data_IF_821949365569
#
_entry.id   IF_821949365569
#
_cell.length_a   1.000
_cell.length_b   1.000
_cell.length_c   1.000
_cell.angle_alpha   90.00
_cell.angle_beta   90.00
_cell.angle_gamma   90.00
#
_symmetry.space_group_name_H-M   'P 1'
#
loop_
_entity.id
_entity.type
_entity.pdbx_description
1 polymer ?
#
# COMPACT_ATOMS: atom_id res chain seq x y z
N UNK A 1 19.11 2.56 5.52
CA UNK A 1 19.98 1.78 6.15
C UNK A 1 20.25 1.23 7.43
N UNK A 2 18.95 0.37 7.49
CA UNK A 2 18.80 0.00 8.72
C UNK A 2 20.05 -0.84 9.59
N UNK A 3 20.69 -1.87 8.37
CA UNK A 3 21.53 -2.64 8.67
C UNK A 3 22.96 -1.77 9.31
N UNK A 4 23.33 -0.73 9.00
CA UNK A 4 24.23 0.15 9.64
C UNK A 4 23.98 0.57 11.05
N UNK A 5 22.75 0.79 11.38
CA UNK A 5 21.87 1.29 12.40
C UNK A 5 21.79 0.86 13.73
N UNK A 6 21.72 -0.64 12.66
CA UNK A 6 21.75 -2.08 13.97
C UNK A 6 23.19 -2.16 14.28
N UNK A 7 23.86 -1.96 13.42
CA UNK A 7 25.23 -2.74 13.85
C UNK A 7 26.50 -1.48 14.92
N UNK A 8 25.46 -0.41 14.33
CA UNK A 8 26.34 0.57 15.51
C UNK A 8 25.26 0.61 16.71
N UNK A 9 24.27 0.61 17.12
CA UNK A 9 23.76 0.31 18.33
C UNK A 9 24.17 -1.18 18.87
N UNK A 10 24.61 -1.86 18.42
CA UNK A 10 25.15 -2.88 18.96
C UNK A 10 26.08 -3.12 19.43
N UNK A 11 27.13 -2.27 18.69
CA UNK A 11 28.48 -1.77 19.13
C UNK A 11 28.45 -0.73 20.54
N UNK A 12 27.10 -0.16 20.80
CA UNK A 12 27.38 0.66 21.98
C UNK A 12 27.21 2.15 21.66
N UNK A 13 27.50 2.25 20.02
CA UNK A 13 27.18 3.70 19.52
C UNK A 13 25.65 4.59 19.73
N UNK A 14 25.65 5.50 20.14
CA UNK A 14 24.24 6.23 20.12
C UNK A 14 24.27 6.50 18.55
N UNK A 15 23.37 5.98 17.80
CA UNK A 15 22.78 6.57 16.43
C UNK A 15 21.34 7.24 16.08
N UNK A 16 21.45 7.75 15.15
CA UNK A 16 20.42 8.58 14.94
C UNK A 16 20.27 8.91 13.43
N UNK A 17 19.01 8.44 12.64
CA UNK A 17 18.85 8.62 11.42
C UNK A 17 17.84 9.79 11.23
N UNK A 18 18.28 10.67 10.18
CA UNK A 18 17.82 11.59 9.58
C UNK A 18 17.55 11.22 8.03
N UNK A 19 16.07 11.53 8.15
CA UNK A 19 15.59 12.23 6.51
C UNK A 19 15.80 13.10 5.80
N UNK A 20 16.53 12.99 4.45
CA UNK A 20 16.74 14.59 3.97
C UNK A 20 15.93 15.37 3.59
N UNK A 21 14.25 14.80 3.68
CA UNK A 21 13.19 15.35 3.16
C UNK A 21 12.75 16.21 4.38
N UNK A 22 13.44 16.07 5.89
CA UNK A 22 12.57 16.41 6.85
C UNK A 22 13.88 17.44 7.18
N UNK A 23 14.87 17.58 6.49
CA UNK A 23 16.20 18.40 7.42
C UNK A 23 16.15 19.53 6.66
N UNK A 24 16.37 20.88 7.25
CA UNK A 24 16.39 22.15 6.57
C UNK A 24 17.31 22.32 5.38
N UNK A 25 16.98 22.28 4.40
CA UNK A 25 17.67 22.86 3.11
C UNK A 25 17.79 24.35 3.22
N UNK A 26 18.94 25.27 3.01
CA UNK A 26 18.93 26.23 2.43
C UNK A 26 18.58 26.37 0.92
N UNK A 27 17.87 27.26 0.89
CA UNK A 27 17.09 27.52 -0.33
C UNK A 27 17.84 28.58 -1.05
N UNK A 28 18.60 28.27 -2.00
CA UNK A 28 18.96 29.14 -2.72
C UNK A 28 20.26 28.73 -3.27
N UNK A 29 21.32 27.32 -2.76
CA UNK A 29 22.26 27.45 -2.96
C UNK A 29 22.72 26.30 -3.55
N UNK A 30 22.88 26.20 -4.81
CA UNK A 30 23.22 25.17 -5.92
C UNK A 30 24.30 24.16 -5.73
N UNK A 31 25.59 24.72 -4.76
CA UNK A 31 26.65 23.79 -4.49
C UNK A 31 26.40 22.89 -3.25
N UNK A 32 26.37 21.63 -3.15
CA UNK A 32 26.32 20.62 -2.62
C UNK A 32 27.49 20.03 -1.98
N UNK A 33 28.04 20.25 -0.72
CA UNK A 33 29.19 19.61 -0.15
C UNK A 33 29.22 18.82 1.17
N UNK A 34 29.89 17.70 1.23
CA UNK A 34 29.84 17.03 2.19
C UNK A 34 30.13 17.94 3.80
N UNK A 35 31.05 19.00 3.32
CA UNK A 35 31.11 19.87 4.94
C UNK A 35 29.76 20.89 4.79
N UNK A 36 28.87 21.13 4.10
CA UNK A 36 27.68 21.31 4.31
C UNK A 36 27.02 20.88 5.09
N UNK A 37 26.81 19.47 3.98
CA UNK A 37 26.12 18.34 4.56
C UNK A 37 26.34 17.82 6.22
N UNK A 38 27.05 18.01 6.80
CA UNK A 38 28.19 17.58 8.24
C UNK A 38 27.30 18.59 8.67
N UNK A 39 28.00 20.30 8.64
CA UNK A 39 27.05 21.06 9.62
C UNK A 39 25.17 21.48 9.50
N UNK A 40 25.13 20.61 8.41
CA UNK A 40 23.06 20.37 8.40
C UNK A 40 23.07 19.37 9.43
N UNK A 41 23.46 18.76 9.43
CA UNK A 41 23.29 17.23 10.31
C UNK A 41 23.29 17.97 11.55
N UNK A 42 24.74 18.56 12.37
CA UNK A 42 25.07 19.18 13.40
C UNK A 42 24.03 19.60 13.58
N UNK A 43 23.29 21.03 13.06
CA UNK A 43 22.31 22.09 13.40
C UNK A 43 21.34 21.07 13.61
N UNK A 44 20.69 20.10 12.85
CA UNK A 44 19.45 19.37 12.63
C UNK A 44 19.50 18.52 14.67
N UNK A 45 20.00 17.97 14.46
CA UNK A 45 20.86 17.21 15.74
C UNK A 45 20.62 18.18 16.89
N UNK A 46 21.11 19.37 17.17
CA UNK A 46 21.14 20.22 17.87
C UNK A 46 19.80 21.20 17.74
N UNK A 47 18.66 21.02 17.06
CA UNK A 47 17.45 21.70 17.37
C UNK A 47 16.58 20.81 17.43
N UNK A 48 16.92 19.35 17.88
CA UNK A 48 16.53 18.70 18.32
C UNK A 48 14.90 18.03 16.97
N UNK A 49 15.52 17.59 15.73
CA UNK A 49 14.57 17.16 14.43
C UNK A 49 14.36 15.89 15.30
N UNK A 50 12.93 15.45 14.71
CA UNK A 50 13.04 13.83 14.81
C UNK A 50 13.69 12.96 14.13
N UNK A 51 13.91 11.76 14.52
CA UNK A 51 14.64 10.85 14.68
C UNK A 51 13.82 10.02 13.63
N UNK A 52 14.18 9.43 12.08
CA UNK A 52 13.05 8.38 11.54
C UNK A 52 13.50 6.98 12.54
N UNK A 53 11.74 6.27 12.32
CA UNK A 53 11.71 5.26 12.90
C UNK A 53 12.79 4.33 12.13
N UNK A 54 13.26 3.31 12.98
CA UNK A 54 14.53 2.73 12.30
C UNK A 54 13.25 1.13 13.11
N UNK A 55 13.41 0.32 11.76
CA UNK A 55 12.23 -0.81 11.60
C UNK A 55 13.26 -2.28 12.36
N UNK A 56 12.96 -3.32 13.05
CA UNK A 56 13.74 -4.27 13.61
C UNK A 56 14.06 -4.73 12.62
N UNK A 57 14.88 -5.81 13.07
CA UNK A 57 15.64 -6.67 12.31
C UNK A 57 14.65 -7.64 11.24
N UNK A 58 14.25 -8.22 11.86
CA UNK A 58 12.87 -9.31 11.77
C UNK A 58 12.16 -8.25 10.52
N UNK A 59 11.37 -7.42 11.00
CA UNK A 59 10.29 -6.52 9.67
C UNK A 59 11.31 -5.68 9.02
N UNK A 60 12.72 -5.76 8.66
CA UNK A 60 13.38 -5.77 7.63
C UNK A 60 13.18 -6.83 6.62
N UNK A 61 13.51 -7.37 7.09
CA UNK A 61 13.74 -8.85 6.17
C UNK A 61 12.42 -9.40 5.93
N UNK A 62 11.05 -9.48 6.46
CA UNK A 62 9.57 -9.55 6.10
C UNK A 62 9.67 -8.53 4.85
N UNK A 63 9.86 -7.60 4.88
CA UNK A 63 9.42 -5.91 4.15
C UNK A 63 10.42 -6.66 2.88
N UNK A 64 11.27 -6.74 2.99
CA UNK A 64 12.32 -6.95 1.58
C UNK A 64 11.40 -8.57 1.25
N UNK A 65 11.17 -9.67 1.60
CA UNK A 65 10.39 -11.00 1.14
C UNK A 65 9.04 -10.43 0.59
N UNK A 66 8.01 -9.53 1.29
CA UNK A 66 7.29 -8.62 0.54
C UNK A 66 7.24 -7.80 -0.86
N UNK A 67 8.44 -7.12 -0.77
CA UNK A 67 8.51 -6.19 -2.04
C UNK A 67 9.36 -7.06 -3.34
N UNK A 68 10.22 -8.14 -2.75
CA UNK A 68 10.67 -9.24 -3.48
C UNK A 68 9.14 -9.56 -4.32
N UNK A 69 8.71 -10.20 -3.90
CA UNK A 69 6.84 -10.77 -4.41
C UNK A 69 6.23 -9.79 -5.16
N UNK A 70 6.54 -8.26 -4.76
CA UNK A 70 5.60 -7.41 -5.95
C UNK A 70 6.40 -6.93 -7.26
N UNK A 71 7.78 -7.03 -6.71
CA UNK A 71 8.89 -7.23 -8.23
C UNK A 71 8.44 -8.63 -8.83
N UNK A 72 8.17 -9.57 -8.84
CA UNK A 72 7.98 -10.78 -9.33
C UNK A 72 6.60 -10.25 -10.21
N UNK A 73 5.49 -9.56 -9.49
CA UNK A 73 4.29 -9.13 -9.93
C UNK A 73 4.23 -8.15 -11.01
N UNK A 74 4.89 -7.13 -10.66
CA UNK A 74 5.72 -6.70 -11.93
C UNK A 74 5.96 -7.25 -13.36
N UNK A 75 7.07 -7.90 -13.00
CA UNK A 75 7.28 -8.59 -14.09
C UNK A 75 6.62 -9.71 -14.78
N UNK A 76 5.99 -10.54 -14.01
CA UNK A 76 4.59 -10.99 -14.64
C UNK A 76 3.37 -10.34 -15.43
N UNK A 77 3.01 -9.03 -14.85
CA UNK A 77 2.07 -7.80 -15.73
C UNK A 77 2.93 -7.46 -17.14
N UNK A 78 4.15 -7.44 -17.09
CA UNK A 78 5.40 -7.15 -18.37
C UNK A 78 5.17 -8.66 -19.30
N UNK A 79 5.16 -9.70 -18.27
CA UNK A 79 5.33 -10.66 -19.32
C UNK A 79 3.89 -10.71 -20.19
N UNK A 80 2.53 -10.61 -19.08
CA UNK A 80 1.59 -10.67 -19.79
C UNK A 80 0.82 -9.54 -20.79
N UNK A 81 1.72 -8.48 -20.61
CA UNK A 81 1.96 -7.76 -21.81
C UNK A 81 2.29 -7.66 -23.08
N UNK A 82 3.78 -8.44 -22.98
CA UNK A 82 4.51 -9.11 -24.03
C UNK A 82 3.55 -10.03 -25.03
N UNK A 83 2.94 -11.04 -24.26
CA UNK A 83 1.84 -11.93 -25.20
C UNK A 83 0.90 -11.62 -25.58
N UNK A 84 0.63 -10.08 -24.87
CA UNK A 84 -1.00 -9.37 -25.61
C UNK A 84 -0.12 -8.65 -26.76
N UNK A 85 0.63 -8.38 -26.77
CA UNK A 85 1.41 -7.32 -27.83
C UNK A 85 1.56 -8.09 -29.00
N UNK A 86 2.45 -9.36 -28.71
CA UNK A 86 2.61 -10.32 -29.68
C UNK A 86 1.38 -10.95 -30.33
N UNK A 87 0.41 -11.34 -29.75
CA UNK A 87 -0.54 -12.00 -30.63
C UNK A 87 -1.33 -11.03 -31.37
N UNK A 88 -1.31 -9.42 -30.90
CA UNK A 88 -1.51 -8.13 -31.55
C UNK A 88 -1.07 -8.12 -33.00
N UNK A 89 0.04 -7.95 -33.06
CA UNK A 89 1.21 -7.86 -34.48
C UNK A 89 0.97 -8.85 -35.42
N UNK A 90 0.58 -10.18 -34.76
CA UNK A 90 0.19 -11.36 -35.52
C UNK A 90 -1.39 -11.67 -36.35
N UNK A 91 -1.94 -10.47 -35.70
CA UNK A 91 -3.51 -10.29 -36.02
C UNK A 91 -4.57 -10.59 -35.30
N UNK A 92 -3.82 -11.08 -34.03
CA UNK A 92 -4.65 -12.58 -33.02
C UNK A 92 -5.75 -11.26 -32.13
N UNK A 93 -6.55 -11.32 -31.75
CA UNK A 93 -7.81 -10.68 -31.02
C UNK A 93 -8.45 -11.87 -30.40
N UNK A 94 -8.31 -11.44 -28.79
CA UNK A 94 -9.28 -12.23 -27.76
C UNK A 94 -10.18 -11.59 -27.17
N UNK A 95 -11.40 -11.34 -27.37
CA UNK A 95 -12.81 -10.45 -26.82
C UNK A 95 -12.84 -10.75 -25.65
N UNK A 96 -12.49 -12.05 -25.05
CA UNK A 96 -13.46 -12.46 -23.51
C UNK A 96 -12.40 -11.75 -22.49
N UNK A 97 -12.65 -11.94 -21.64
CA UNK A 97 -12.12 -12.31 -20.43
C UNK A 97 -10.11 -13.09 -20.19
N UNK A 98 -8.94 -12.01 -20.44
CA UNK A 98 -7.94 -12.26 -20.35
C UNK A 98 -7.25 -13.49 -19.28
N UNK A 99 -6.10 -13.99 -19.60
CA UNK A 99 -5.64 -14.90 -18.31
C UNK A 99 -6.71 -15.87 -17.52
N UNK A 100 -7.75 -16.23 -18.08
CA UNK A 100 -8.62 -17.13 -17.84
C UNK A 100 -8.16 -18.73 -18.23
N UNK A 101 -8.18 -19.83 -17.89
CA UNK A 101 -8.14 -21.41 -18.62
C UNK A 101 -8.56 -21.19 -19.99
N UNK A 102 -9.97 -20.57 -20.53
CA UNK A 102 -10.23 -20.31 -21.30
C UNK A 102 -9.30 -19.45 -22.67
N UNK A 103 -9.04 -18.44 -22.12
CA UNK A 103 -8.03 -17.66 -23.00
C UNK A 103 -6.57 -18.65 -23.38
N UNK A 104 -6.07 -18.86 -22.22
CA UNK A 104 -4.76 -19.79 -22.58
C UNK A 104 -4.84 -20.76 -23.15
N UNK A 105 -5.88 -21.79 -23.04
CA UNK A 105 -6.11 -22.29 -24.32
C UNK A 105 -6.41 -22.18 -25.53
N UNK A 106 -6.64 -20.58 -25.66
CA UNK A 106 -6.82 -19.68 -26.94
C UNK A 106 -5.61 -19.60 -27.61
N UNK A 107 -4.56 -19.47 -26.64
CA UNK A 107 -3.26 -19.16 -27.20
C UNK A 107 -2.58 -20.57 -27.04
N UNK A 108 -2.88 -21.43 -26.76
CA UNK A 108 -2.45 -22.67 -27.21
C UNK A 108 -2.91 -22.97 -28.60
N UNK A 109 -3.84 -22.56 -28.83
CA UNK A 109 -4.74 -23.38 -29.87
C UNK A 109 -4.21 -22.16 -31.98
N UNK A 110 -3.88 -20.74 -31.32
CA UNK A 110 -3.66 -20.27 -32.42
C UNK A 110 -3.07 -20.82 -33.59
N UNK A 111 -3.07 -20.75 -34.51
CA UNK A 111 -2.49 -21.21 -36.32
C UNK A 111 -1.22 -19.98 -36.47
N UNK A 112 -0.16 -20.77 -36.17
CA UNK A 112 1.46 -19.91 -36.30
C UNK A 112 1.98 -20.68 -37.27
N UNK A 113 2.89 -20.11 -37.89
CA UNK A 113 4.05 -20.57 -38.19
C UNK A 113 5.12 -21.09 -37.37
N UNK A 114 5.95 -21.84 -37.76
CA UNK A 114 7.05 -22.61 -36.76
C UNK A 114 7.59 -21.89 -35.40
N UNK A 115 8.35 -20.92 -36.37
CA UNK A 115 9.24 -19.39 -35.33
C UNK A 115 7.99 -18.99 -34.70
N UNK A 116 6.91 -18.58 -35.08
CA UNK A 116 6.41 -18.14 -34.11
C UNK A 116 5.67 -18.50 -33.09
N UNK A 117 5.18 -19.55 -33.10
CA UNK A 117 4.70 -20.95 -32.41
C UNK A 117 5.92 -21.22 -31.11
N UNK A 118 6.85 -21.15 -31.56
CA UNK A 118 8.32 -21.25 -30.68
C UNK A 118 8.46 -20.31 -29.70
N UNK A 119 8.70 -18.69 -30.51
CA UNK A 119 8.07 -17.71 -29.60
C UNK A 119 6.88 -17.74 -28.93
N UNK A 120 5.83 -17.83 -29.15
CA UNK A 120 4.66 -17.65 -28.28
C UNK A 120 4.66 -18.58 -27.10
N UNK A 121 5.89 -19.95 -27.27
CA UNK A 121 5.92 -20.86 -26.17
C UNK A 121 6.46 -20.84 -24.98
N UNK A 122 7.69 -19.95 -25.57
CA UNK A 122 8.51 -19.57 -24.65
C UNK A 122 8.59 -18.39 -23.75
N UNK A 123 6.84 -17.46 -24.31
CA UNK A 123 6.31 -16.26 -23.31
C UNK A 123 5.13 -17.30 -22.12
N UNK A 124 4.52 -18.14 -23.18
CA UNK A 124 3.93 -18.82 -21.98
C UNK A 124 4.52 -19.52 -20.60
N UNK A 125 5.70 -20.30 -21.25
CA UNK A 125 6.80 -21.00 -20.29
C UNK A 125 6.80 -20.07 -19.36
N UNK A 126 8.07 -18.76 -19.79
CA UNK A 126 8.07 -17.79 -18.49
C UNK A 126 6.85 -17.35 -17.75
N UNK A 127 5.77 -17.06 -18.51
CA UNK A 127 4.09 -17.07 -17.79
C UNK A 127 3.99 -17.69 -16.55
N UNK A 128 4.09 -19.21 -16.65
CA UNK A 128 3.71 -20.27 -15.85
C UNK A 128 4.44 -20.85 -14.62
N UNK A 129 6.02 -19.76 -15.23
CA UNK A 129 6.90 -19.91 -14.24
C UNK A 129 6.44 -18.87 -12.97
N UNK A 130 6.71 -17.74 -13.97
CA UNK A 130 6.75 -16.59 -12.73
C UNK A 130 5.12 -16.96 -12.23
N UNK A 131 4.06 -17.19 -12.64
CA UNK A 131 2.96 -17.47 -11.83
C UNK A 131 3.37 -18.57 -10.53
N UNK A 132 4.12 -19.38 -10.75
CA UNK A 132 4.39 -20.33 -9.90
C UNK A 132 5.18 -19.88 -8.68
N UNK A 133 6.08 -18.89 -8.98
CA UNK A 133 6.82 -18.41 -8.14
C UNK A 133 5.92 -17.27 -7.20
N UNK A 134 5.36 -17.17 -7.99
CA UNK A 134 4.22 -15.58 -6.71
C UNK A 134 3.42 -16.66 -5.83
N UNK A 135 2.70 -17.82 -7.09
CA UNK A 135 1.65 -19.01 -5.80
C UNK A 135 2.75 -19.39 -4.43
N UNK A 136 3.73 -19.33 -4.67
CA UNK A 136 4.67 -20.24 -3.74
C UNK A 136 4.86 -19.08 -2.43
N UNK A 137 5.11 -17.58 -3.06
CA UNK A 137 5.45 -16.77 -2.16
C UNK A 137 4.43 -16.45 -1.42
N UNK A 138 3.10 -16.27 -1.96
CA UNK A 138 1.92 -15.92 -1.31
C UNK A 138 1.39 -16.94 -0.18
N UNK A 139 2.11 -18.09 -0.23
CA UNK A 139 1.73 -19.08 0.59
C UNK A 139 3.20 -18.97 1.90
N UNK A 140 4.15 -18.52 1.58
CA UNK A 140 5.48 -18.25 2.32
C UNK A 140 4.72 -16.84 3.14
N UNK A 141 4.13 -15.83 2.21
CA UNK A 141 3.70 -14.67 3.27
C UNK A 141 2.38 -14.94 4.22
N UNK A 142 1.50 -16.11 3.66
CA UNK A 142 0.36 -16.57 4.44
C UNK A 142 0.81 -17.27 6.01
N UNK A 143 2.12 -17.91 5.41
CA UNK A 143 3.05 -18.42 6.89
C UNK A 143 3.53 -17.38 7.77
N UNK A 144 4.29 -16.49 7.12
CA UNK A 144 4.69 -15.09 8.02
C UNK A 144 3.48 -14.61 9.21
N UNK A 145 2.46 -14.74 8.01
CA UNK A 145 1.86 -13.51 8.73
C UNK A 145 0.83 -14.50 10.03
N UNK A 146 1.59 -15.66 10.32
CA UNK A 146 1.02 -16.75 11.55
C UNK A 146 1.84 -16.25 12.62
N UNK A 147 3.04 -15.52 12.45
CA UNK A 147 3.87 -15.50 13.08
C UNK A 147 3.24 -14.58 14.82
N UNK A 148 3.68 -15.14 16.18
CA UNK A 148 3.08 -14.16 16.72
C UNK A 148 3.11 -12.96 16.89
N UNK A 149 4.12 -11.95 16.67
CA UNK A 149 3.98 -10.85 16.14
C UNK A 149 2.89 -10.24 15.14
N UNK A 150 2.66 -11.08 14.34
CA UNK A 150 1.76 -10.52 13.45
C UNK A 150 0.65 -10.88 12.94
N UNK A 151 0.44 -11.78 13.95
CA UNK A 151 -1.04 -12.77 13.37
C UNK A 151 -2.56 -12.11 13.61
N UNK A 152 -2.55 -11.67 15.30
CA UNK A 152 -3.22 -10.85 15.91
C UNK A 152 -3.70 -9.21 14.98
N UNK A 153 -2.33 -8.49 14.78
CA UNK A 153 -2.70 -7.34 13.46
C UNK A 153 -3.32 -7.70 12.47
N UNK A 154 -3.06 -8.68 11.66
CA UNK A 154 -2.87 -9.35 10.29
C UNK A 154 -4.50 -9.50 10.40
N UNK A 155 -4.69 -10.23 11.14
CA UNK A 155 -6.46 -10.85 11.59
C UNK A 155 -7.63 -9.63 11.75
N UNK A 156 -6.88 -8.57 12.41
CA UNK A 156 -7.73 -7.31 12.96
C UNK A 156 -8.26 -6.38 11.45
N UNK A 157 -6.50 -6.33 10.54
CA UNK A 157 -6.46 -5.65 9.20
C UNK A 157 -7.64 -6.03 7.86
N UNK A 158 -7.70 -7.83 8.53
CA UNK A 158 -8.70 -8.42 7.68
C UNK A 158 -9.67 -7.91 7.73
N UNK A 159 -10.00 -7.18 8.89
CA UNK A 159 -12.06 -7.12 8.74
C UNK A 159 -12.05 -6.07 7.90
N UNK A 160 -11.21 -5.44 7.21
CA UNK A 160 -11.38 -4.23 6.36
C UNK A 160 -11.33 -4.74 5.08
N UNK A 161 -12.51 -4.25 4.36
CA UNK A 161 -12.79 -4.74 2.68
C UNK A 161 -11.86 -4.27 1.77
N UNK A 162 -10.98 -4.99 1.40
CA UNK A 162 -9.94 -5.07 0.23
C UNK A 162 -8.46 -5.39 0.64
N UNK A 163 -8.33 -5.71 1.88
CA UNK A 163 -7.12 -5.71 2.94
C UNK A 163 -7.35 -7.07 3.02
N UNK A 164 -5.87 -7.78 2.61
CA UNK A 164 -5.93 -9.19 2.40
C UNK A 164 -4.10 -9.16 3.37
N UNK A 165 -3.75 -10.93 3.87
CA UNK A 165 -2.93 -10.85 4.19
C UNK A 165 -1.43 -10.25 3.91
N UNK A 166 -1.04 -10.37 2.62
CA UNK A 166 0.10 -9.79 1.97
C UNK A 166 -0.14 -7.94 2.56
N UNK A 167 -1.34 -7.44 1.83
CA UNK A 167 -1.44 -5.81 2.41
C UNK A 167 -1.71 -5.63 3.69
N UNK A 168 -2.12 -6.32 4.83
CA UNK A 168 -1.84 -6.31 5.85
C UNK A 168 -0.18 -6.37 6.89
N UNK A 169 0.51 -7.42 6.24
CA UNK A 169 1.70 -7.17 6.97
C UNK A 169 2.54 -5.91 6.14
N UNK A 170 2.34 -5.99 4.58
CA UNK A 170 3.33 -4.77 4.14
C UNK A 170 2.86 -3.88 5.21
N UNK A 171 1.70 -3.12 5.44
CA UNK A 171 1.63 -2.30 6.24
C UNK A 171 1.73 -2.51 7.68
N UNK A 172 1.83 -3.68 8.51
CA UNK A 172 2.51 -3.66 10.01
C UNK A 172 3.89 -3.55 9.59
N UNK A 173 4.77 -4.21 8.75
CA UNK A 173 6.32 -4.32 8.83
C UNK A 173 6.72 -2.83 8.20
N UNK A 174 5.93 -2.01 7.43
CA UNK A 174 6.53 -0.71 7.25
C UNK A 174 6.26 0.15 7.75
N UNK A 175 5.10 0.34 8.06
CA UNK A 175 4.74 1.36 9.57
C UNK A 175 5.27 1.16 10.27
N UNK A 176 5.87 0.02 11.17
CA UNK A 176 6.18 -0.06 12.59
C UNK A 176 5.19 0.43 13.76
N UNK A 177 5.87 1.34 14.26
CA UNK A 177 4.81 1.36 15.77
C UNK A 177 3.80 2.75 14.97
N UNK A 178 2.23 2.47 15.22
CA UNK A 178 1.50 3.31 14.70
C UNK A 178 1.25 3.98 15.44
N UNK A 179 1.53 4.15 16.97
CA UNK A 179 1.41 5.38 17.93
C UNK A 179 1.92 6.18 17.79
N UNK A 180 3.42 6.52 16.85
CA UNK A 180 3.93 7.46 16.75
C UNK A 180 3.05 8.52 16.08
N UNK A 181 2.04 8.14 15.46
CA UNK A 181 1.16 9.23 14.54
C UNK A 181 0.26 9.56 15.71
N UNK A 182 0.16 11.07 15.97
CA UNK A 182 -1.12 11.59 16.81
C UNK A 182 -2.30 11.14 16.55
N UNK A 183 -2.68 11.29 14.82
CA UNK A 183 -3.83 10.96 14.39
C UNK A 183 -3.67 9.82 12.89
N UNK A 184 -5.13 9.82 12.67
CA UNK A 184 -5.15 8.66 11.33
C UNK A 184 -4.84 10.27 9.95
N UNK A 185 -5.20 11.13 10.06
CA UNK A 185 -4.82 11.59 8.99
C UNK A 185 -3.05 12.13 9.09
N UNK A 186 -2.90 12.25 10.41
CA UNK A 186 -0.90 12.16 10.50
C UNK A 186 -0.54 10.76 9.60
N UNK A 187 -0.98 9.65 9.79
CA UNK A 187 -1.08 8.33 9.31
C UNK A 187 -0.78 8.44 7.96
N UNK A 188 -2.01 8.95 7.79
CA UNK A 188 -2.29 9.20 5.97
C UNK A 188 -1.74 9.97 5.09
N UNK A 189 -1.33 11.44 5.62
CA UNK A 189 0.27 11.98 5.22
C UNK A 189 1.26 11.49 5.33
N UNK A 190 1.95 10.49 6.32
CA UNK A 190 3.20 9.91 5.86
C UNK A 190 3.23 8.65 5.00
N UNK A 191 1.69 8.29 4.28
CA UNK A 191 1.22 7.87 3.04
C UNK A 191 1.66 8.51 2.16
N UNK A 192 1.45 10.01 2.07
CA UNK A 192 1.20 10.58 1.18
C UNK A 192 0.14 11.20 0.60
N UNK A 193 -1.09 10.69 1.35
CA UNK A 193 -2.61 10.42 0.87
C UNK A 193 -3.52 11.82 0.78
N UNK A 194 -2.53 12.53 1.85
CA UNK A 194 -2.61 14.41 2.19
C UNK A 194 -2.83 14.93 0.92
N UNK A 195 -4.07 15.68 0.87
CA UNK A 195 -4.36 16.55 -0.39
C UNK A 195 -3.34 17.67 -0.02
N UNK A 196 -2.67 17.98 -1.32
CA UNK A 196 -1.73 18.77 -1.22
C UNK A 196 -2.86 20.67 -1.58
N UNK A 197 -1.62 21.64 -0.90
CA UNK A 197 -2.67 23.19 -1.06
C UNK A 197 -1.80 23.71 -1.50
N UNK A 198 -1.63 25.06 -2.27
CA UNK A 198 -0.89 25.81 -2.50
C UNK A 198 -1.30 27.45 -2.62
N UNK A 199 -1.95 27.81 -1.72
CA UNK A 199 -2.85 28.76 -1.20
C UNK A 199 -1.74 29.96 -0.57
N UNK A 200 -2.18 31.37 -1.03
CA UNK A 200 -1.81 32.22 -1.14
C UNK A 200 -2.60 33.20 -0.80
N UNK A 201 -2.69 34.13 0.51
CA UNK A 201 -3.65 35.11 0.67
C UNK A 201 -5.08 34.49 0.82
N UNK A 202 -5.86 35.20 0.35
CA UNK A 202 -7.39 34.39 0.50
C UNK A 202 -7.40 33.68 -0.69
N UNK A 203 -7.00 33.38 -1.33
CA UNK A 203 -7.02 32.09 -2.35
C UNK A 203 -6.70 30.89 -2.21
N UNK A 204 -7.41 29.58 -1.85
CA UNK A 204 -7.81 28.73 -1.63
C UNK A 204 -6.87 27.86 -2.87
N UNK A 205 -5.87 26.82 -2.73
CA UNK A 205 -5.54 26.33 -4.26
C UNK A 205 -5.44 24.61 -3.85
N UNK A 206 -6.32 23.72 -4.14
CA UNK A 206 -5.83 22.51 -3.11
C UNK A 206 -5.75 21.86 -4.46
N UNK A 207 -4.55 20.74 -4.35
CA UNK A 207 -4.28 20.07 -5.38
C UNK A 207 -4.70 18.90 -5.16
N UNK A 208 -3.33 17.88 -5.72
CA UNK A 208 -4.15 16.44 -5.65
C UNK A 208 -3.18 15.82 -4.30
N UNK A 209 -3.31 14.46 -4.56
CA UNK A 209 -2.65 14.13 -3.02
C UNK A 209 -1.12 14.47 -3.21
N UNK A 210 -0.38 14.77 -2.20
CA UNK A 210 1.09 15.05 -1.90
C UNK A 210 1.78 13.98 -2.76
N UNK A 211 1.51 13.07 -2.53
CA UNK A 211 2.43 11.51 -2.85
C UNK A 211 3.99 11.39 -2.29
N UNK A 212 4.29 12.73 -1.42
CA UNK A 212 5.27 12.20 -0.38
C UNK A 212 5.16 11.46 0.59
N UNK A 213 6.80 10.46 1.13
CA UNK A 213 6.41 9.46 2.19
C UNK A 213 6.27 8.55 0.99
N UNK A 214 5.58 6.90 1.90
CA UNK A 214 5.77 5.74 1.47
C UNK A 214 5.09 5.37 0.02
N UNK A 215 5.68 5.30 -1.08
CA UNK A 215 5.23 5.06 -2.10
C UNK A 215 4.33 3.45 -2.40
N UNK A 216 4.92 2.40 -1.90
CA UNK A 216 4.88 1.10 -1.87
C UNK A 216 3.30 1.23 -0.78
N UNK A 217 3.34 1.09 0.06
CA UNK A 217 2.30 1.42 0.81
C UNK A 217 0.97 2.34 0.82
N UNK A 218 1.04 3.64 0.02
CA UNK A 218 0.40 4.15 -1.03
C UNK A 218 -0.49 3.45 -2.38
N UNK A 219 0.43 2.35 -2.72
CA UNK A 219 -0.19 1.62 -3.75
C UNK A 219 -1.42 0.80 -3.63
N UNK A 220 -0.65 0.08 -2.52
CA UNK A 220 -1.67 -0.99 -2.05
C UNK A 220 -2.69 -0.47 -1.68
N UNK A 221 -2.60 0.64 -0.65
CA UNK A 221 -4.05 1.61 0.00
C UNK A 221 -5.18 1.64 -1.10
N UNK A 222 -4.52 2.35 -2.41
CA UNK A 222 -5.37 2.64 -3.54
C UNK A 222 -6.02 1.70 -3.88
N UNK A 223 -5.13 0.23 -4.39
CA UNK A 223 -5.83 -0.84 -5.00
C UNK A 223 -6.65 -1.41 -4.08
N UNK A 224 -6.32 -1.36 -2.48
CA UNK A 224 -6.95 -1.60 -1.62
C UNK A 224 -8.82 -0.96 -1.55
N UNK A 225 -8.86 0.01 -1.68
CA UNK A 225 -9.85 1.34 -2.12
C UNK A 225 -10.36 0.70 -3.33
N UNK A 226 -9.59 0.61 -4.06
CA UNK A 226 -10.68 0.46 -5.71
C UNK A 226 -11.04 -1.14 -5.45
N UNK A 227 -10.67 -1.75 -5.11
CA UNK A 227 -11.27 -3.51 -4.26
C UNK A 227 -12.81 -2.79 -3.38
N UNK A 228 -12.68 -1.97 -2.92
CA UNK A 228 -13.25 -1.59 -1.62
C UNK A 228 -14.78 -0.68 -2.43
N UNK A 229 -14.19 0.15 -3.45
CA UNK A 229 -15.04 0.66 -4.27
C UNK A 229 -16.34 -0.14 -4.95
N UNK A 230 -15.52 -1.45 -4.91
CA UNK A 230 -16.78 -1.85 -5.70
C UNK A 230 -17.99 -2.57 -5.29
N UNK A 231 -19.22 -2.64 -5.27
CA UNK A 231 -20.10 -3.39 -5.12
C UNK A 231 -21.11 -2.87 -4.03
N UNK A 232 -21.85 -3.21 -3.99
CA UNK A 232 -22.97 -2.81 -3.10
C UNK A 232 -22.86 -2.38 -1.69
N UNK A 233 -23.41 -0.72 -1.02
CA UNK A 233 -22.92 -0.77 0.36
C UNK A 233 -23.63 -1.84 1.37
N UNK A 234 -23.26 -1.64 1.94
CA UNK A 234 -23.33 -2.55 3.82
C UNK A 234 -23.73 -4.22 3.54
N UNK A 235 -23.06 -4.56 1.93
CA UNK A 235 -23.30 -5.86 1.55
C UNK A 235 -21.66 -6.92 1.97
N UNK A 236 -21.56 -7.90 2.79
CA UNK A 236 -20.66 -8.38 3.12
C UNK A 236 -20.66 -9.46 2.23
N UNK A 237 -19.49 -10.30 1.77
CA UNK A 237 -19.65 -11.31 1.16
C UNK A 237 -19.12 -12.66 2.46
N UNK A 238 -19.71 -13.85 1.61
CA UNK A 238 -19.05 -14.85 2.53
C UNK A 238 -17.18 -14.63 3.36
N UNK A 239 -16.69 -14.44 1.77
CA UNK A 239 -15.04 -14.29 2.40
C UNK A 239 -14.84 -13.13 3.36
N UNK A 240 -15.54 -12.26 3.72
CA UNK A 240 -15.21 -11.25 4.43
C UNK A 240 -15.81 -11.51 5.92
N UNK A 241 -16.81 -12.12 5.90
CA UNK A 241 -17.45 -12.89 6.91
C UNK A 241 -16.36 -14.12 7.48
N UNK A 242 -15.75 -15.06 6.94
CA UNK A 242 -14.76 -15.60 7.25
C UNK A 242 -13.27 -15.07 7.80
N UNK A 243 -13.26 -13.93 7.00
CA UNK A 243 -12.14 -13.16 7.28
C UNK A 243 -12.52 -12.47 8.91
N UNK A 244 -13.23 -11.85 9.29
CA UNK A 244 -14.03 -11.31 10.65
C UNK A 244 -14.04 -12.56 11.62
N UNK A 245 -14.02 -13.63 11.62
CA UNK A 245 -14.74 -14.53 12.29
C UNK A 245 -13.60 -15.13 13.64
N UNK A 246 -13.84 -14.97 14.51
CA UNK A 246 -12.77 -15.10 15.52
C UNK A 246 -12.24 -13.87 16.29
N UNK A 247 -12.37 -12.53 15.33
CA UNK A 247 -12.02 -11.22 15.88
C UNK A 247 -13.28 -10.51 16.88
N UNK A 248 -12.69 -9.55 17.76
CA UNK A 248 -13.66 -8.77 18.99
C UNK A 248 -14.71 -8.46 18.13
N UNK A 249 -15.66 -8.58 18.76
CA UNK A 249 -16.69 -8.26 18.11
C UNK A 249 -16.49 -6.28 17.60
N UNK A 250 -15.77 -5.39 18.93
CA UNK A 250 -16.03 -4.38 18.42
C UNK A 250 -14.48 -4.02 17.45
N UNK A 251 -14.28 -4.72 17.09
CA UNK A 251 -13.07 -4.82 16.15
C UNK A 251 -13.98 -4.89 14.64
N UNK A 252 -14.64 -5.61 14.40
CA UNK A 252 -15.92 -6.11 13.30
C UNK A 252 -16.61 -4.48 13.19
N UNK A 253 -17.03 -4.39 14.29
CA UNK A 253 -18.22 -3.09 14.44
C UNK A 253 -17.21 -2.20 13.76
N UNK A 254 -16.42 -1.80 14.18
CA UNK A 254 -15.59 -0.62 13.49
C UNK A 254 -15.41 -0.80 12.01
N UNK A 255 -14.74 -2.41 11.75
CA UNK A 255 -14.37 -2.10 10.33
C UNK A 255 -15.64 -1.92 9.70
N UNK A 256 -17.02 -2.70 9.41
CA UNK A 256 -18.16 -2.45 9.12
C UNK A 256 -18.60 -1.28 8.66
N UNK A 257 -18.31 -0.46 9.80
CA UNK A 257 -18.89 1.37 9.99
C UNK A 257 -18.07 1.48 8.99
N UNK A 258 -16.44 1.16 8.81
CA UNK A 258 -15.56 2.00 8.02
C UNK A 258 -16.24 1.49 6.50
N UNK A 259 -16.03 0.09 5.97
CA UNK A 259 -16.45 -0.52 4.91
C UNK A 259 -17.92 0.22 4.58
N UNK A 260 -19.21 0.64 5.44
CA UNK A 260 -20.06 1.62 4.64
C UNK A 260 -19.73 3.10 4.33
N UNK A 261 -19.01 3.24 5.16
CA UNK A 261 -18.90 4.93 4.92
C UNK A 261 -18.35 4.76 4.13
N UNK A 262 -17.03 3.87 3.57
CA UNK A 262 -16.07 4.59 2.54
C UNK A 262 -17.07 4.38 1.09
N UNK A 263 -17.40 3.18 0.93
CA UNK A 263 -18.58 3.38 -0.19
C UNK A 263 -19.22 4.34 -0.45
N UNK A 264 -20.41 4.31 0.69
CA UNK A 264 -20.97 5.88 0.66
C UNK A 264 -20.52 6.82 -0.27
N UNK A 265 -19.47 7.39 0.41
CA UNK A 265 -18.33 8.48 0.39
C UNK A 265 -18.05 8.35 -1.27
N UNK A 266 -17.72 6.89 -1.78
CA UNK A 266 -17.50 6.79 -3.06
C UNK A 266 -18.52 7.36 -3.78
N UNK A 267 -19.25 6.15 -3.76
CA UNK A 267 -20.88 6.73 -4.39
C UNK A 267 -21.20 8.48 -4.75
N UNK A 268 -21.37 8.79 -3.45
CA UNK A 268 -21.63 10.44 -3.08
C UNK A 268 -20.66 10.80 -3.92
N UNK A 269 -19.29 10.87 -4.41
CA UNK A 269 -18.21 11.77 -4.99
C UNK A 269 -18.51 11.34 -6.77
N UNK A 270 -18.67 10.37 -7.33
CA UNK A 270 -19.00 9.97 -8.23
C UNK A 270 -20.58 10.42 -9.08
N UNK A 271 -21.53 10.12 -7.90
CA UNK A 271 -22.86 11.08 -8.35
C UNK A 271 -22.57 12.97 -8.00
N UNK A 272 -21.94 12.90 -7.23
CA UNK A 272 -21.03 14.65 -8.03
C UNK A 272 -20.16 14.63 -9.10
N UNK A 273 -19.99 14.00 -9.42
CA UNK A 273 -19.12 14.00 -10.83
C UNK A 273 -17.75 14.30 -10.86
N UNK A 274 -17.12 13.97 -9.61
CA UNK A 274 -15.63 13.74 -9.51
C UNK A 274 -15.12 12.02 -9.84
N UNK A 275 -14.22 12.33 -10.94
CA UNK A 275 -13.42 11.53 -11.55
C UNK A 275 -12.96 10.34 -10.22
N UNK A 276 -13.18 8.76 -10.92
CA UNK A 276 -12.95 7.73 -10.02
C UNK A 276 -11.44 7.99 -9.62
N UNK A 277 -10.99 8.31 -10.11
CA UNK A 277 -9.28 8.23 -9.27
C UNK A 277 -9.07 9.16 -8.55
N UNK A 278 -9.91 10.46 -7.96
CA UNK A 278 -9.72 11.13 -7.38
C UNK A 278 -10.95 10.66 -5.92
N UNK A 279 -11.88 10.09 -6.35
CA UNK A 279 -12.62 8.99 -5.39
C UNK A 279 -11.92 7.84 -4.71
N UNK A 280 -11.70 7.52 -5.56
CA UNK A 280 -10.66 6.29 -5.09
C UNK A 280 -9.40 6.59 -4.30
N UNK A 281 -8.70 7.44 -4.40
CA UNK A 281 -7.58 8.88 -3.79
C UNK A 281 -8.12 8.96 -2.41
N UNK A 282 -9.55 9.37 -2.19
CA UNK A 282 -9.81 9.74 -1.41
C UNK A 282 -10.26 8.75 -0.29
N UNK A 283 -10.94 7.64 -0.80
CA UNK A 283 -11.54 6.32 0.51
C UNK A 283 -10.48 5.85 0.71
N UNK A 284 -9.08 5.81 0.09
CA UNK A 284 -7.78 5.38 0.19
C UNK A 284 -6.96 6.01 1.48
N UNK A 285 -7.10 7.52 1.61
CA UNK A 285 -6.97 8.12 2.62
C UNK A 285 -8.27 8.04 4.09
N UNK A 286 -9.38 7.64 3.91
CA UNK A 286 -9.78 7.50 5.07
C UNK A 286 -9.49 6.40 5.42
N UNK A 287 -9.13 4.86 4.48
CA UNK A 287 -8.78 3.29 4.35
C UNK A 287 -7.60 4.16 5.38
N UNK A 288 -6.50 4.30 5.14
CA UNK A 288 -5.37 5.22 6.02
C UNK A 288 -5.81 5.20 7.58
N UNK A 289 -6.76 5.94 7.42
CA UNK A 289 -7.56 6.54 8.72
C UNK A 289 -8.05 5.37 10.00
N UNK A 290 -8.99 4.70 9.39
CA UNK A 290 -9.56 3.18 9.94
C UNK A 290 -7.90 2.41 10.34
N UNK A 291 -7.35 2.21 9.46
CA UNK A 291 -6.34 1.48 9.74
C UNK A 291 -5.93 1.77 11.30
N UNK A 292 -5.38 3.23 11.29
CA UNK A 292 -4.72 3.72 11.94
C UNK A 292 -5.62 3.71 13.22
N UNK A 293 -6.88 3.75 13.32
CA UNK A 293 -7.61 3.41 14.25
C UNK A 293 -7.58 1.96 14.67
N UNK A 294 -7.62 0.78 13.92
CA UNK A 294 -7.24 -0.26 14.60
C UNK A 294 -6.11 -0.78 15.40
N UNK A 295 -5.06 -0.03 14.61
CA UNK A 295 -3.70 -0.20 14.90
C UNK A 295 -3.62 0.34 16.50
N UNK A 296 -3.87 1.18 16.67
CA UNK A 296 -3.81 2.32 17.71
C UNK A 296 -5.38 1.91 19.07
N UNK A 297 -5.93 1.21 18.92
CA UNK A 297 -7.39 0.95 19.65
C UNK A 297 -8.08 1.83 19.71
N UNK A 298 -8.07 2.68 18.80
CA UNK A 298 -8.75 4.42 18.71
C UNK A 298 -10.18 3.31 17.58
N UNK A 299 -10.95 2.51 18.48
CA UNK A 299 -11.92 2.30 17.82
C UNK A 299 -13.46 2.41 18.29
N UNK A 300 -13.24 3.21 19.19
CA UNK A 300 -14.93 3.88 19.94
C UNK A 300 -15.51 4.83 19.59
N UNK A 301 -16.52 4.86 19.49
CA UNK A 301 -17.61 5.79 18.55
C UNK A 301 -17.07 6.97 19.50
N UNK A 302 -16.37 8.47 18.91
CA UNK A 302 -16.95 9.62 19.85
C UNK A 302 -18.16 9.70 20.10
N UNK A 303 -18.71 9.46 20.92
CA UNK A 303 -20.39 10.66 21.36
C UNK A 303 -19.99 11.58 20.45
N UNK A 304 -21.18 11.98 19.99
CA UNK A 304 -21.34 13.30 18.90
C UNK A 304 -21.52 14.07 20.17
N UNK A 305 -20.91 14.85 20.60
CA UNK A 305 -21.14 15.79 21.82
C UNK A 305 -22.64 16.48 21.02
N UNK A 306 -23.54 16.68 22.08
CA UNK A 306 -24.64 17.56 22.07
C UNK A 306 -24.34 18.73 21.49
N UNK A 307 -24.98 19.16 20.29
CA UNK A 307 -24.43 20.51 19.92
C UNK A 307 -25.65 20.91 20.93
N UNK A 308 -25.40 21.52 21.74
CA UNK A 308 -25.98 22.68 22.65
C UNK A 308 -26.17 23.55 21.64
N UNK A 309 -27.86 23.64 21.67
CA UNK A 309 -28.69 24.63 21.01
C UNK A 309 -28.48 25.92 20.74
#
# INVERSE_FOLDING_TARGET
MPWLYHQLTKSGVKCTILAPTTMLTQQGKRVKTDKRDAVMIAQCLSCGYHAVHVPADKDVSVKEYLRMRDDHKVALKKIKQQINAFCLRQGYFYAGNKWTIKHLNWLKKLVLSDLYRETLNEYLTSYEEQTAKIERFDKRIEELAEDSDYQENVKKLGCLLGIKTHTALSLIVETGDFKRFRKGNTYAAFLGLAPGESSSGEKINRTGITKAGNSHLRTLLIEAARGMCRGRIGYKSKVLRSRQDGNPTEVIAYADRGNTRMRSKYYRMIRHGKKDNVAVAAVARELACFIWGLMTNNITPKEEGTKAA
#
